data_IF_886825637034
#
_entry.id   IF_886825637034
#
_cell.length_a   1.000
_cell.length_b   1.000
_cell.length_c   1.000
_cell.angle_alpha   90.00
_cell.angle_beta   90.00
_cell.angle_gamma   90.00
#
_symmetry.space_group_name_H-M   'P 1'
#
loop_
_entity.id
_entity.type
_entity.pdbx_description
1 polymer ?
#
# COMPACT_ATOMS: atom_id res chain seq x y z
N UNK A 1 -3.35 -3.37 25.47
CA UNK A 1 -4.13 -4.06 25.10
C UNK A 1 -4.48 -4.61 23.67
N UNK A 2 -4.51 -5.67 22.86
CA UNK A 2 -4.47 -5.62 21.79
C UNK A 2 -5.85 -5.64 21.52
N UNK A 3 -6.60 -4.84 21.51
CA UNK A 3 -8.27 -4.92 20.86
C UNK A 3 -8.67 -5.60 19.28
N UNK A 4 -7.51 -6.39 19.38
CA UNK A 4 -7.47 -7.29 17.41
C UNK A 4 -6.51 -7.86 17.76
N UNK A 5 -6.24 -8.97 18.45
CA UNK A 5 -4.80 -9.90 18.24
C UNK A 5 -4.88 -10.53 17.50
N UNK A 6 -6.10 -11.46 16.71
CA UNK A 6 -5.94 -12.35 15.68
C UNK A 6 -6.12 -11.55 14.25
N UNK A 7 -5.86 -10.59 14.02
CA UNK A 7 -6.31 -9.47 12.89
C UNK A 7 -4.62 -9.55 12.44
N UNK A 8 -4.59 -9.78 10.90
CA UNK A 8 -3.44 -9.52 10.11
C UNK A 8 -4.13 -8.13 9.45
N UNK A 9 -2.80 -7.51 9.74
CA UNK A 9 -2.64 -5.73 9.09
C UNK A 9 -1.77 -6.30 7.90
N UNK A 10 -1.87 -5.64 6.82
CA UNK A 10 -1.26 -4.84 5.88
C UNK A 10 -1.10 -3.71 5.85
N UNK A 11 0.42 -3.05 5.95
CA UNK A 11 0.03 -1.65 5.90
C UNK A 11 0.76 -1.28 4.52
N UNK A 12 -0.03 -0.48 4.04
CA UNK A 12 0.84 0.37 2.46
C UNK A 12 0.77 1.65 2.77
N UNK A 13 1.82 1.64 2.54
CA UNK A 13 2.56 3.06 1.89
C UNK A 13 2.75 3.91 0.36
N UNK A 14 2.79 5.15 0.72
CA UNK A 14 3.01 5.68 -0.91
C UNK A 14 4.34 5.60 -1.48
N UNK A 15 4.51 5.40 -2.11
CA UNK A 15 5.38 5.11 -3.25
C UNK A 15 7.23 6.29 -3.58
N UNK A 16 6.42 7.53 -3.00
CA UNK A 16 7.54 7.77 -2.64
C UNK A 16 7.99 8.37 -1.23
N UNK A 17 7.28 7.23 -0.56
CA UNK A 17 7.47 7.89 0.90
C UNK A 17 8.59 7.85 1.57
N UNK A 18 9.69 6.09 1.13
CA UNK A 18 10.97 6.30 1.74
C UNK A 18 11.64 7.91 1.15
N UNK A 19 11.19 8.48 0.60
CA UNK A 19 11.88 9.63 0.17
C UNK A 19 11.12 11.38 1.25
N UNK A 20 10.50 10.81 1.60
CA UNK A 20 10.27 12.02 2.61
C UNK A 20 10.46 11.64 4.00
N UNK A 21 10.78 10.71 4.38
CA UNK A 21 11.17 10.02 6.09
C UNK A 21 12.72 10.43 6.06
N UNK A 22 12.85 10.54 7.44
CA UNK A 22 14.55 10.73 8.06
C UNK A 22 15.25 9.67 7.14
N UNK A 23 16.61 10.30 7.14
CA UNK A 23 17.63 9.66 6.42
C UNK A 23 18.20 7.99 7.38
N UNK A 24 17.66 8.23 8.92
CA UNK A 24 17.91 7.68 9.47
C UNK A 24 17.21 6.13 9.68
N UNK A 25 15.85 6.56 9.33
CA UNK A 25 15.26 5.25 9.42
C UNK A 25 14.96 4.88 7.47
N UNK A 26 15.47 5.12 7.11
CA UNK A 26 15.29 4.66 5.77
C UNK A 26 15.93 2.82 5.21
N UNK A 27 17.08 2.49 6.33
CA UNK A 27 17.30 1.08 6.47
C UNK A 27 16.30 0.55 6.75
N UNK A 28 15.57 0.47 7.72
CA UNK A 28 14.62 -0.12 8.50
C UNK A 28 13.46 -0.30 7.86
N UNK A 29 12.84 1.21 6.99
CA UNK A 29 12.01 1.24 5.76
C UNK A 29 12.16 -0.15 4.67
N UNK A 30 13.01 0.22 4.65
CA UNK A 30 13.98 -1.09 3.15
C UNK A 30 13.76 -2.47 3.79
N UNK A 31 14.16 -2.93 5.03
CA UNK A 31 13.99 -3.89 5.75
C UNK A 31 12.82 -4.39 5.53
N UNK A 32 11.53 -3.50 6.25
CA UNK A 32 10.75 -3.74 6.08
C UNK A 32 9.46 -3.75 4.94
N UNK A 33 9.77 -3.61 3.97
CA UNK A 33 9.73 -3.46 2.78
C UNK A 33 10.05 -5.01 2.17
N UNK A 34 11.33 -5.26 2.14
CA UNK A 34 11.85 -6.31 2.15
C UNK A 34 11.35 -7.58 2.71
N UNK A 35 11.36 -7.47 3.54
CA UNK A 35 10.79 -8.61 4.48
C UNK A 35 8.70 -8.45 4.45
N UNK A 36 8.18 -8.01 3.56
CA UNK A 36 6.85 -7.70 3.69
C UNK A 36 5.86 -7.22 5.05
N UNK A 37 6.62 -6.47 5.19
CA UNK A 37 5.72 -5.90 6.94
C UNK A 37 5.51 -4.48 6.27
N UNK A 38 6.08 -4.01 4.98
CA UNK A 38 5.26 -2.64 4.57
C UNK A 38 5.24 -3.06 2.31
N UNK A 39 3.87 -2.50 2.06
CA UNK A 39 3.87 -3.37 0.88
C UNK A 39 3.63 -1.24 0.59
N UNK A 40 4.36 -1.30 -0.44
CA UNK A 40 4.57 0.04 -1.51
C UNK A 40 4.40 -0.10 -3.19
N UNK A 41 3.17 0.34 -3.13
CA UNK A 41 2.60 0.38 -5.18
C UNK A 41 3.83 0.53 -5.85
N UNK A 42 3.93 0.31 -6.86
CA UNK A 42 5.21 -0.15 -8.01
C UNK A 42 5.07 1.46 -8.66
N UNK A 43 6.43 1.96 -8.90
CA UNK A 43 6.11 3.45 -9.45
C UNK A 43 5.52 3.66 -10.42
N UNK A 44 5.05 4.38 -10.66
CA UNK A 44 3.99 4.70 -12.58
C UNK A 44 2.81 3.86 -12.12
N UNK A 45 2.45 2.77 -11.48
CA UNK A 45 1.12 2.59 -11.22
C UNK A 45 -0.06 3.17 -11.42
N UNK A 46 -1.28 2.94 -12.24
CA UNK A 46 -1.98 4.08 -12.23
C UNK A 46 -3.18 3.74 -11.29
N UNK A 47 -3.72 5.39 -10.83
CA UNK A 47 -4.45 5.07 -9.70
C UNK A 47 -4.15 5.01 -8.77
N UNK A 48 -3.00 6.18 -8.24
CA UNK A 48 -2.23 6.39 -7.16
C UNK A 48 -2.01 5.42 -6.08
N UNK A 49 -1.62 5.76 -4.54
CA UNK A 49 -1.64 4.44 -3.32
C UNK A 49 -2.53 4.15 -3.68
N UNK A 50 -3.91 5.02 -3.83
CA UNK A 50 -5.06 5.22 -2.73
C UNK A 50 -5.96 3.74 -4.04
N UNK A 51 -5.36 3.79 -4.97
CA UNK A 51 -6.36 2.28 -5.94
C UNK A 51 -5.58 1.65 -5.36
N UNK A 52 -4.57 1.57 -5.54
CA UNK A 52 -3.68 0.68 -5.10
C UNK A 52 -4.28 -0.29 -3.78
N UNK A 53 -4.02 0.40 -2.45
CA UNK A 53 -5.14 -0.20 -1.10
C UNK A 53 -6.38 -0.38 -1.84
N UNK A 54 -7.35 0.15 -2.27
CA UNK A 54 -8.31 -0.10 -2.57
C UNK A 54 -8.90 -1.69 -3.48
N UNK A 55 -7.17 -1.89 -4.23
CA UNK A 55 -7.36 -3.33 -5.37
C UNK A 55 -6.98 -4.11 -4.11
N UNK A 56 -6.34 -4.35 -3.02
CA UNK A 56 -5.50 -5.11 -2.27
C UNK A 56 -7.34 -5.43 -1.26
N UNK A 57 -7.40 -4.44 -1.38
CA UNK A 57 -8.94 -4.73 -0.08
C UNK A 57 -10.28 -5.44 -0.28
N UNK A 58 -9.90 -4.98 -1.49
CA UNK A 58 -11.36 -5.90 -2.62
C UNK A 58 -10.98 -7.35 -3.00
N UNK A 59 -9.43 -7.62 -3.45
CA UNK A 59 -9.44 -8.87 -3.36
C UNK A 59 -9.62 -9.96 -2.39
N UNK A 60 -8.63 -9.52 -1.09
CA UNK A 60 -9.16 -10.00 0.60
C UNK A 60 -10.10 -9.89 1.15
N UNK A 61 -11.38 -9.30 0.27
CA UNK A 61 -12.29 -8.99 1.06
C UNK A 61 -12.25 -8.12 3.16
N UNK A 62 -10.62 -7.54 2.57
CA UNK A 62 -10.26 -6.60 4.12
C UNK A 62 -11.00 -5.47 3.99
N UNK A 63 -10.96 -5.01 5.20
CA UNK A 63 -11.71 -3.85 5.78
C UNK A 63 -10.61 -2.97 6.15
N UNK A 64 -10.83 -1.50 5.55
CA UNK A 64 -9.66 -0.47 5.31
C UNK A 64 -9.63 0.36 6.55
N UNK A 65 -8.72 0.64 6.59
CA UNK A 65 -8.38 1.51 7.89
C UNK A 65 -7.94 3.17 7.64
N UNK A 66 -8.51 3.89 7.01
CA UNK A 66 -8.30 5.58 6.69
C UNK A 66 -8.94 6.30 7.10
N UNK A 67 -8.67 7.55 7.15
CA UNK A 67 -9.16 8.60 7.50
C UNK A 67 -9.56 9.26 6.69
N UNK A 68 -9.04 8.61 4.94
CA UNK A 68 -9.53 9.12 3.57
C UNK A 68 -11.04 8.76 3.28
N UNK A 69 -11.75 9.23 2.65
CA UNK A 69 -13.00 9.10 1.89
C UNK A 69 -13.13 8.29 0.99
N UNK A 70 -11.86 8.41 0.09
CA UNK A 70 -11.99 7.81 -1.12
C UNK A 70 -12.93 8.24 -2.37
N UNK A 71 -13.27 9.59 -2.41
CA UNK A 71 -14.67 9.86 -2.86
C UNK A 71 -14.39 10.05 -5.04
N UNK A 72 -13.01 9.40 -5.05
CA UNK A 72 -12.66 9.97 -6.81
C UNK A 72 -13.03 7.98 -6.93
N UNK A 73 -13.13 7.36 -6.13
CA UNK A 73 -13.23 5.74 -6.16
C UNK A 73 -14.74 5.51 -6.00
N UNK A 74 -15.58 6.01 -5.43
CA UNK A 74 -16.64 5.56 -5.38
C UNK A 74 -17.38 4.92 -6.26
N UNK A 75 -17.19 5.47 -7.51
CA UNK A 75 -18.02 4.89 -9.15
C UNK A 75 -16.99 3.00 -9.28
N UNK A 76 -16.25 3.08 -8.80
CA UNK A 76 -15.16 1.62 -9.53
C UNK A 76 -15.28 0.73 -8.08
N UNK A 77 -15.43 1.31 -6.72
CA UNK A 77 -15.65 1.07 -5.76
C UNK A 77 -16.67 0.68 -4.55
N UNK A 78 -17.77 0.58 -5.25
CA UNK A 78 -19.38 0.58 -4.49
C UNK A 78 -19.14 -0.15 -2.87
N UNK A 79 -18.27 -0.70 -3.21
CA UNK A 79 -18.30 -1.88 -1.64
C UNK A 79 -17.75 -0.93 -0.69
N UNK A 80 -17.15 0.04 -1.06
CA UNK A 80 -17.06 1.50 0.52
C UNK A 80 -18.01 1.90 0.93
N UNK A 81 -19.17 1.23 0.40
CA UNK A 81 -20.41 2.03 1.38
C UNK A 81 -21.20 0.73 2.45
N UNK A 82 -20.26 -0.39 1.85
CA UNK A 82 -20.90 -1.59 3.03
C UNK A 82 -20.26 -1.43 4.07
N UNK A 83 -21.19 -1.57 5.33
CA UNK A 83 -20.96 -1.37 6.45
C UNK A 83 -19.68 -2.39 7.16
N UNK A 84 -18.77 -1.59 8.01
CA UNK A 84 -17.72 -2.67 8.07
C UNK A 84 -16.44 -2.66 7.52
N UNK A 85 -16.29 -1.91 5.91
CA UNK A 85 -15.72 -2.09 4.68
C UNK A 85 -14.34 -0.88 4.97
N UNK A 86 -14.84 0.26 5.68
CA UNK A 86 -14.07 1.56 5.58
C UNK A 86 -14.46 1.64 7.66
N UNK A 87 -12.94 1.75 8.29
CA UNK A 87 -13.36 2.58 9.46
C UNK A 87 -11.83 3.87 9.56
N UNK A 88 -12.42 4.49 10.19
CA UNK A 88 -11.36 5.73 10.97
C UNK A 88 -10.32 5.11 11.91
N UNK A 89 -9.61 6.29 12.32
CA UNK A 89 -9.07 6.30 13.16
C UNK A 89 -8.40 7.16 13.62
N UNK A 90 -8.23 7.37 15.43
CA UNK A 90 -7.55 8.38 15.60
C UNK A 90 -6.61 8.13 17.01
N UNK A 91 -5.45 8.59 17.00
CA UNK A 91 -5.04 8.46 18.54
C UNK A 91 -5.53 9.49 19.69
N UNK A 92 -6.05 9.07 20.84
CA UNK A 92 -6.29 9.49 21.74
C UNK A 92 -5.36 9.57 22.91
N UNK A 93 -4.71 10.59 23.71
CA UNK A 93 -3.81 10.33 24.72
C UNK A 93 -4.57 10.14 25.60
N UNK A 94 -3.58 9.07 26.08
CA UNK A 94 -3.97 8.26 27.46
C UNK A 94 -5.14 7.19 27.38
N UNK A 95 -5.53 6.88 26.03
CA UNK A 95 -6.82 5.97 25.59
C UNK A 95 -6.19 5.32 24.74
N UNK A 96 -5.25 5.40 23.81
CA UNK A 96 -4.58 4.75 22.68
C UNK A 96 -5.30 5.03 21.40
N UNK A 97 -5.46 4.34 20.35
CA UNK A 97 -6.28 4.49 19.62
C UNK A 97 -7.39 3.91 19.43
N UNK A 98 -8.55 4.90 18.80
CA UNK A 98 -10.04 4.60 18.46
C UNK A 98 -10.09 4.56 17.61
N UNK A 99 -11.12 3.45 16.80
CA UNK A 99 -11.32 2.97 15.67
C UNK A 99 -13.26 3.46 15.51
N UNK A 100 -13.47 4.01 14.22
CA UNK A 100 -14.65 3.86 14.71
C UNK A 100 -14.98 3.54 13.11
N UNK A 101 -15.95 2.78 12.24
CA UNK A 101 -16.77 2.52 11.47
C UNK A 101 -17.12 3.35 10.76
N UNK A 102 -17.04 3.77 9.13
CA UNK A 102 -17.28 5.39 8.50
C UNK A 102 -18.04 4.52 7.39
N UNK A 103 -18.77 5.35 6.75
CA UNK A 103 -19.64 5.17 5.45
C UNK A 103 -18.78 7.14 4.71
N UNK A 104 -18.68 6.77 3.32
CA UNK A 104 -17.97 7.64 2.59
C UNK A 104 -19.19 8.07 2.70
N UNK A 105 -18.63 9.81 2.20
CA UNK A 105 -19.94 10.78 2.44
C UNK A 105 -19.39 11.03 0.67
N UNK A 106 -20.91 10.83 0.18
CA UNK A 106 -21.57 10.26 -1.35
C UNK A 106 -21.22 11.75 -1.78
N UNK A 107 -20.44 12.41 -2.69
CA UNK A 107 -20.85 13.59 -3.30
C UNK A 107 -21.45 14.39 -4.22
N UNK A 108 -22.41 15.14 -3.46
CA UNK A 108 -23.08 16.06 -3.99
C UNK A 108 -24.03 16.10 -5.31
N UNK A 109 -22.60 16.51 -6.26
CA UNK A 109 -22.46 16.89 -7.25
C UNK A 109 -21.76 15.99 -8.34
N UNK A 110 -22.43 15.48 -9.41
CA UNK A 110 -21.87 15.16 -10.43
C UNK A 110 -20.44 15.77 -11.66
N UNK A 111 -20.08 17.07 -11.41
CA UNK A 111 -19.18 17.59 -11.52
C UNK A 111 -17.99 17.09 -10.82
N UNK A 112 -18.06 16.78 -9.25
CA UNK A 112 -16.90 17.31 -8.64
C UNK A 112 -16.17 15.53 -8.72
N UNK A 113 -17.40 14.65 -8.91
CA UNK A 113 -16.50 13.46 -8.83
C UNK A 113 -15.76 12.51 -10.28
N UNK A 114 -16.21 13.58 -11.45
CA UNK A 114 -15.71 13.74 -12.73
C UNK A 114 -14.29 14.33 -12.77
N UNK A 115 -13.84 15.46 -12.18
CA UNK A 115 -13.02 16.07 -11.62
C UNK A 115 -11.79 14.63 -10.89
N UNK A 116 -12.54 14.21 -9.87
CA UNK A 116 -11.80 13.68 -9.18
C UNK A 116 -11.59 12.07 -9.73
N UNK A 117 -12.15 11.39 -10.80
CA UNK A 117 -11.98 10.41 -10.96
C UNK A 117 -10.84 10.72 -12.44
N UNK A 118 -10.74 11.70 -13.47
CA UNK A 118 -9.50 12.17 -13.94
C UNK A 118 -8.00 12.04 -12.56
N UNK A 119 -8.31 12.90 -11.95
CA UNK A 119 -6.87 12.66 -11.11
C UNK A 119 -6.66 11.49 -10.39
N UNK A 120 -7.54 10.66 -10.16
CA UNK A 120 -7.80 9.04 -9.38
C UNK A 120 -6.82 8.41 -10.88
N UNK A 121 -6.85 8.12 -12.21
CA UNK A 121 -6.58 7.62 -12.85
C UNK A 121 -5.39 8.34 -14.48
N UNK A 122 -4.55 9.22 -13.05
CA UNK A 122 -3.12 9.52 -13.26
C UNK A 122 -2.20 8.86 -13.33
N UNK A 123 -1.26 8.83 -13.47
CA UNK A 123 -0.23 7.58 -13.97
C UNK A 123 0.76 7.91 -12.19
N UNK A 124 0.86 7.47 -11.25
CA UNK A 124 1.57 7.70 -9.97
C UNK A 124 3.14 8.38 -10.41
N UNK A 125 3.23 9.68 -9.73
CA UNK A 125 5.03 9.70 -9.68
C UNK A 125 6.15 9.01 -9.55
N UNK A 126 6.28 9.34 -10.22
CA UNK A 126 7.77 8.11 -10.52
C UNK A 126 8.88 9.14 -9.57
N UNK A 127 9.29 8.54 -8.78
CA UNK A 127 10.45 9.12 -7.75
C UNK A 127 11.62 10.07 -8.81
N UNK A 128 12.32 10.88 -8.74
CA UNK A 128 12.96 11.21 -9.77
C UNK A 128 14.31 10.88 -9.50
N UNK A 129 14.58 10.63 -8.02
CA UNK A 129 15.92 10.13 -7.82
C UNK A 129 15.47 8.92 -6.64
N UNK A 130 16.39 8.06 -6.73
CA UNK A 130 16.01 6.44 -6.23
C UNK A 130 16.14 7.03 -4.45
N UNK A 131 15.21 6.12 -4.08
CA UNK A 131 15.46 6.20 -2.10
C UNK A 131 17.13 5.86 -1.67
N UNK A 132 17.91 6.65 -0.62
CA UNK A 132 19.01 6.85 -0.25
C UNK A 132 18.80 4.94 0.26
N UNK A 133 20.07 4.46 -0.25
CA UNK A 133 20.42 3.26 0.13
C UNK A 133 19.28 1.78 -0.15
N UNK A 134 19.33 1.98 -1.68
CA UNK A 134 18.24 0.24 -1.87
C UNK A 134 20.01 -0.18 -2.28
N UNK A 135 20.11 -1.24 -1.27
CA UNK A 135 21.15 -2.12 -1.78
C UNK A 135 20.19 -3.04 -2.68
N UNK A 136 20.12 -2.91 -4.43
CA UNK A 136 19.91 -4.41 -5.06
C UNK A 136 20.16 -5.56 -4.65
N UNK A 137 19.56 -6.17 -3.88
CA UNK A 137 20.42 -7.50 -3.80
C UNK A 137 21.15 -8.63 -4.96
N UNK A 138 22.60 -8.43 -4.37
CA UNK A 138 23.42 -9.07 -5.53
C UNK A 138 22.31 -10.48 -6.16
N UNK A 139 22.17 -10.07 -7.38
CA UNK A 139 22.00 -11.70 -8.16
C UNK A 139 22.66 -12.58 -7.99
N UNK A 140 22.43 -13.63 -6.86
CA UNK A 140 23.41 -14.92 -6.43
C UNK A 140 23.51 -15.57 -7.96
N UNK A 141 24.47 -15.68 -8.31
CA UNK A 141 25.05 -16.32 -9.70
C UNK A 141 24.79 -17.58 -9.58
N UNK A 142 23.81 -18.58 -10.09
CA UNK A 142 23.90 -19.76 -10.34
C UNK A 142 25.13 -20.46 -11.10
N UNK A 143 25.73 -21.08 -9.85
CA UNK A 143 27.23 -21.27 -10.88
C UNK A 143 26.70 -22.93 -11.12
N UNK A 144 26.57 -22.89 -12.72
CA UNK A 144 26.03 -23.81 -13.29
C UNK A 144 27.27 -25.49 -12.98
N UNK A 145 27.16 -25.80 -11.97
CA UNK A 145 28.22 -27.57 -11.62
C UNK A 145 27.89 -28.00 -13.42
N UNK A 146 28.98 -28.44 -14.31
CA UNK A 146 28.94 -28.88 -15.10
C UNK A 146 29.37 -30.77 -14.65
N UNK A 147 28.22 -31.34 -14.42
CA UNK A 147 28.52 -32.80 -14.43
C UNK A 147 28.93 -33.49 -15.77
N UNK A 148 30.32 -33.87 -15.79
CA UNK A 148 31.25 -34.89 -16.50
C UNK A 148 30.85 -35.83 -16.18
N UNK A 149 30.34 -36.37 -17.05
CA UNK A 149 30.16 -37.76 -17.41
C UNK A 149 31.49 -38.48 -17.77
N UNK A 150 31.99 -39.34 -17.65
CA UNK A 150 32.85 -40.27 -17.85
C UNK A 150 32.37 -41.84 -18.61
N UNK A 151 32.84 -42.09 -19.31
CA UNK A 151 32.50 -43.37 -20.17
C UNK A 151 33.15 -44.42 -19.39
N UNK A 152 32.28 -45.65 -19.19
CA UNK A 152 32.63 -47.23 -18.81
C UNK A 152 33.74 -47.39 -19.68
N UNK A 153 34.41 -48.31 -20.15
CA UNK A 153 35.13 -49.09 -20.25
C UNK A 153 34.53 -50.21 -19.57
#
# INVERSE_FOLDING_TARGET
MNEYPDTKVTVVVDATFGHRIDKREVTEFNDAIDNNELVSPPAGAVGRGDGFVLTIAKKISATVVSNDSYQEFHQDHPWLFDGGRLMGGKPVPLVGWVFIDRLPVRPSAAKSVKKASREANRPMPIPRTPPPNIKLAAKTKATSASATVAPAA
#
